data_IF_681336119504
#
_entry.id   IF_681336119504
#
_cell.length_a   1.000
_cell.length_b   1.000
_cell.length_c   1.000
_cell.angle_alpha   90.00
_cell.angle_beta   90.00
_cell.angle_gamma   90.00
#
_symmetry.space_group_name_H-M   'P 1'
#
loop_
_entity.id
_entity.type
_entity.pdbx_description
1 polymer ?
#
# COMPACT_ATOMS: atom_id res chain seq x y z
N UNK A 1 6.78 17.21 -8.41
CA UNK A 1 7.33 18.41 -7.96
C UNK A 1 5.89 19.41 -8.46
N UNK A 2 5.38 20.30 -7.92
CA UNK A 2 4.47 21.56 -8.08
C UNK A 2 3.86 21.58 -9.61
N UNK A 3 4.79 21.29 -10.34
CA UNK A 3 4.49 22.02 -12.26
C UNK A 3 5.26 20.89 -12.75
N UNK A 4 5.28 20.22 -12.26
CA UNK A 4 5.77 18.46 -13.86
C UNK A 4 4.55 18.01 -14.49
N UNK A 5 5.09 18.07 -15.38
CA UNK A 5 3.83 17.69 -16.44
C UNK A 5 3.72 16.22 -17.47
N UNK A 6 4.97 15.63 -17.05
CA UNK A 6 5.21 14.90 -17.89
C UNK A 6 4.79 13.90 -17.39
N UNK A 7 3.42 12.75 -18.54
CA UNK A 7 2.98 11.77 -18.27
C UNK A 7 3.71 10.40 -17.38
N UNK A 8 3.17 9.99 -16.59
CA UNK A 8 3.58 9.02 -16.04
C UNK A 8 3.08 7.71 -15.67
N UNK A 9 3.31 7.00 -16.07
CA UNK A 9 2.51 5.34 -15.63
C UNK A 9 3.01 4.74 -15.05
N UNK A 10 2.27 3.84 -13.57
CA UNK A 10 2.47 2.26 -13.13
C UNK A 10 1.96 1.72 -13.27
N UNK A 11 2.39 0.70 -13.90
CA UNK A 11 1.81 -0.76 -14.00
C UNK A 11 2.25 -2.10 -12.85
N UNK A 12 0.99 -2.17 -11.77
CA UNK A 12 1.48 -3.44 -11.20
C UNK A 12 0.73 -4.85 -11.24
N UNK A 13 1.71 -5.77 -12.11
CA UNK A 13 0.87 -6.96 -11.94
C UNK A 13 1.26 -8.09 -11.03
N UNK A 14 0.39 -8.24 -10.79
CA UNK A 14 0.59 -9.74 -9.45
C UNK A 14 0.74 -11.04 -10.08
N UNK A 15 1.99 -11.39 -10.24
CA UNK A 15 2.57 -12.58 -10.78
C UNK A 15 2.24 -13.92 -10.04
N UNK A 16 1.74 -13.88 -8.36
CA UNK A 16 1.69 -14.59 -7.81
C UNK A 16 1.02 -13.76 -6.60
N UNK A 17 -0.22 -15.14 -5.92
CA UNK A 17 -0.48 -14.90 -4.59
C UNK A 17 -0.56 -15.83 -3.68
N UNK A 18 -0.23 -15.38 -2.46
CA UNK A 18 -0.81 -16.26 -1.29
C UNK A 18 -2.18 -15.38 -1.13
N UNK A 19 -3.34 -16.54 -0.99
CA UNK A 19 -4.54 -16.30 -0.56
C UNK A 19 -4.80 -15.81 0.80
N UNK A 20 -3.86 -16.15 1.80
CA UNK A 20 -3.82 -15.66 3.37
C UNK A 20 -3.55 -13.69 2.96
N UNK A 21 -2.65 -13.36 2.00
CA UNK A 21 -2.19 -11.68 2.49
C UNK A 21 -2.84 -11.08 0.67
N UNK A 22 -3.96 -10.08 1.13
CA UNK A 22 -4.18 -9.15 0.29
C UNK A 22 -3.08 -8.20 -0.85
N UNK A 23 -2.71 -8.39 -2.08
CA UNK A 23 -2.19 -8.41 -3.05
C UNK A 23 -1.67 -6.83 -3.05
N UNK A 24 -2.87 -5.96 -3.03
CA UNK A 24 -3.06 -4.89 -3.05
C UNK A 24 -1.87 -3.86 -2.06
N UNK A 25 -1.87 -4.24 -0.63
CA UNK A 25 -1.07 -4.03 -0.04
C UNK A 25 0.14 -3.66 -0.41
N UNK A 26 1.05 -5.05 -0.59
CA UNK A 26 2.15 -4.66 -1.32
C UNK A 26 2.44 -4.32 -3.28
N UNK A 27 1.17 -4.49 -3.71
CA UNK A 27 1.49 -3.19 -4.99
C UNK A 27 1.28 -1.53 -4.73
N UNK A 28 0.99 -1.05 -3.56
CA UNK A 28 1.24 -0.43 -3.60
C UNK A 28 2.69 -0.24 -3.45
N UNK A 29 3.21 -0.57 -2.18
CA UNK A 29 4.26 -0.58 -1.77
C UNK A 29 5.20 -0.85 -2.71
N UNK A 30 5.43 -1.79 -3.98
CA UNK A 30 5.94 -1.54 -5.12
C UNK A 30 5.89 -0.40 -5.90
N UNK A 31 4.99 0.25 -6.21
CA UNK A 31 4.71 1.22 -6.57
C UNK A 31 5.53 2.38 -6.67
N UNK A 32 5.33 2.54 -5.38
CA UNK A 32 5.99 3.59 -4.31
C UNK A 32 7.94 3.39 -4.63
N UNK A 33 8.11 2.02 -4.14
CA UNK A 33 9.31 1.59 -4.36
C UNK A 33 10.05 1.69 -6.16
N UNK A 34 9.36 1.73 -6.99
CA UNK A 34 9.38 1.54 -8.16
C UNK A 34 9.77 3.18 -8.56
N UNK A 35 8.86 3.57 -8.26
CA UNK A 35 8.86 5.05 -8.43
C UNK A 35 10.09 5.95 -7.85
N UNK A 36 10.32 5.28 -6.43
CA UNK A 36 11.77 5.81 -6.22
C UNK A 36 13.06 5.70 -6.80
N UNK A 37 13.15 4.30 -7.40
CA UNK A 37 14.72 4.29 -7.77
C UNK A 37 14.37 4.37 -9.66
N UNK A 38 13.24 5.40 -9.92
CA UNK A 38 13.39 5.78 -11.29
C UNK A 38 13.63 7.40 -11.09
N UNK A 39 13.79 7.49 -12.61
CA UNK A 39 13.80 9.31 -12.60
C UNK A 39 12.99 9.73 -12.88
N UNK A 40 11.98 9.54 -12.10
CA UNK A 40 10.32 10.34 -11.79
C UNK A 40 10.99 11.28 -10.96
N UNK A 41 10.73 12.37 -10.93
CA UNK A 41 10.73 13.28 -9.47
C UNK A 41 9.49 13.20 -8.41
N UNK A 42 9.74 12.20 -7.52
CA UNK A 42 8.38 11.79 -6.98
C UNK A 42 9.30 11.93 -5.33
N UNK A 43 8.54 12.65 -4.50
CA UNK A 43 8.76 13.07 -3.16
C UNK A 43 8.53 11.65 -1.92
N UNK A 44 8.92 11.03 -2.20
CA UNK A 44 9.14 9.29 -1.70
C UNK A 44 10.15 9.06 -0.57
N UNK A 45 10.22 7.68 -0.11
CA UNK A 45 8.94 6.51 -0.71
C UNK A 45 7.73 6.61 0.12
N UNK A 46 6.59 6.39 -0.16
CA UNK A 46 5.32 6.31 0.25
C UNK A 46 5.09 4.99 1.22
N UNK A 47 5.22 4.67 2.31
CA UNK A 47 4.55 3.46 2.99
C UNK A 47 3.20 3.04 3.23
N UNK A 48 2.66 2.20 2.99
CA UNK A 48 1.15 1.82 3.02
C UNK A 48 1.07 0.53 4.31
N UNK A 49 0.15 0.43 4.84
CA UNK A 49 -0.39 -0.42 6.25
C UNK A 49 -1.92 -0.64 5.89
N UNK A 50 -2.39 -1.49 6.43
CA UNK A 50 -3.66 -2.13 6.43
C UNK A 50 -4.04 -2.59 8.26
N UNK A 51 -4.83 -1.66 8.84
CA UNK A 51 -5.49 -1.73 9.88
C UNK A 51 -6.27 -2.60 9.77
N UNK A 52 -6.80 -3.64 10.40
CA UNK A 52 -7.80 -3.75 11.00
C UNK A 52 -8.80 -4.14 12.52
N UNK A 53 -9.79 -4.23 13.06
CA UNK A 53 -9.92 -4.23 14.30
C UNK A 53 -10.74 -5.80 14.72
N UNK A 54 -10.42 -6.67 15.52
CA UNK A 54 -11.34 -7.69 15.90
C UNK A 54 -11.25 -7.72 17.11
N UNK A 55 -12.57 -8.02 17.57
CA UNK A 55 -13.09 -8.12 19.16
C UNK A 55 -12.10 -6.93 20.32
N UNK A 56 -12.71 -5.53 19.74
CA UNK A 56 -12.28 -4.18 19.95
C UNK A 56 -10.45 -4.17 19.91
N UNK A 57 -9.76 -5.21 18.92
CA UNK A 57 -7.86 -4.95 19.13
C UNK A 57 -7.55 -4.58 17.75
N UNK A 58 -7.23 -3.82 17.61
CA UNK A 58 -6.19 -3.05 16.22
C UNK A 58 -5.30 -4.60 15.77
N UNK A 59 -5.11 -5.03 14.42
CA UNK A 59 -4.62 -5.82 13.66
C UNK A 59 -3.95 -5.32 12.20
N UNK A 60 -2.42 -5.18 12.43
CA UNK A 60 -1.94 -4.65 11.69
C UNK A 60 -1.27 -5.82 10.42
N UNK A 61 -1.41 -5.22 9.27
CA UNK A 61 -1.61 -5.92 8.00
C UNK A 61 -2.69 -7.68 8.17
N UNK A 62 -4.13 -7.32 8.42
CA UNK A 62 -4.75 -8.86 8.57
C UNK A 62 -4.60 -9.14 7.74
N UNK A 63 -4.77 -10.96 7.78
CA UNK A 63 -5.42 -11.61 6.66
C UNK A 63 -6.79 -11.82 6.42
N UNK A 64 -6.55 -12.46 5.02
CA UNK A 64 -7.84 -12.06 4.22
C UNK A 64 -9.19 -12.20 5.05
N UNK A 65 -8.77 -13.65 6.03
CA UNK A 65 -9.86 -13.51 6.98
C UNK A 65 -10.35 -13.38 7.85
N UNK A 66 -8.99 -12.07 9.03
CA UNK A 66 -9.49 -11.30 10.11
C UNK A 66 -9.66 -10.17 9.28
N UNK A 67 -9.25 -10.16 7.87
CA UNK A 67 -9.73 -8.74 7.18
C UNK A 67 -12.17 -8.79 7.10
N UNK A 68 -12.19 -9.92 6.90
CA UNK A 68 -13.79 -10.21 6.18
C UNK A 68 -14.27 -9.77 7.94
N UNK A 69 -13.62 -10.67 8.93
CA UNK A 69 -14.11 -10.30 10.40
C UNK A 69 -14.12 -9.36 11.08
N UNK A 70 -13.37 -8.69 11.02
CA UNK A 70 -13.06 -7.43 11.60
C UNK A 70 -14.02 -5.84 11.50
N UNK A 71 -13.75 -5.30 12.05
CA UNK A 71 -15.00 -4.45 12.06
C UNK A 71 -14.44 -2.48 12.04
N UNK A 72 -13.28 -2.93 11.47
CA UNK A 72 -12.51 -2.13 11.08
C UNK A 72 -11.99 -2.39 9.83
N UNK A 73 -11.60 -1.89 8.93
CA UNK A 73 -10.64 -2.50 7.32
C UNK A 73 -10.26 -1.17 6.37
N UNK A 74 -8.94 0.17 7.36
CA UNK A 74 -8.40 0.93 6.87
C UNK A 74 -7.22 0.75 6.25
N UNK A 75 -6.50 1.14 5.12
CA UNK A 75 -5.84 1.15 4.41
C UNK A 75 -4.90 2.27 4.60
N UNK A 76 -4.08 3.00 5.14
CA UNK A 76 -3.18 4.44 5.17
C UNK A 76 -1.86 4.17 3.93
N UNK A 77 -1.96 5.13 4.10
CA UNK A 77 -0.75 5.49 2.97
C UNK A 77 -0.10 7.27 3.87
N UNK A 78 1.25 6.77 3.83
CA UNK A 78 1.78 7.90 4.52
C UNK A 78 3.50 7.84 4.16
N UNK A 79 4.11 9.27 4.58
CA UNK A 79 5.29 9.63 4.24
C UNK A 79 5.98 9.46 5.31
N UNK A 80 7.37 9.74 5.62
CA UNK A 80 8.24 9.61 6.93
C UNK A 80 7.69 10.66 7.71
N UNK A 81 7.09 11.57 7.75
CA UNK A 81 6.87 12.71 8.48
C UNK A 81 5.10 13.47 8.30
N UNK A 82 4.59 12.43 8.09
CA UNK A 82 2.81 12.46 7.46
C UNK A 82 2.30 11.05 6.92
#
# INVERSE_FOLDING_TARGET
PKDYRNDVTLNNMVMSVDPECRPELVAMIGAAIATCISDIPFDGPCAMTQVGMIDGEFIINPSQEQWKKGDLNLTVASTREK
#
